data_IF_101995913539
#
_entry.id   IF_101995913539
#
_cell.length_a   1.000
_cell.length_b   1.000
_cell.length_c   1.000
_cell.angle_alpha   90.00
_cell.angle_beta   90.00
_cell.angle_gamma   90.00
#
_symmetry.space_group_name_H-M   'P 1'
#
loop_
_entity.id
_entity.type
_entity.pdbx_description
1 polymer ?
#
# COMPACT_ATOMS: atom_id res chain seq x y z
N UNK A 1 3.43 -5.03 36.58
CA UNK A 1 2.39 -5.64 35.65
C UNK A 1 1.75 -6.66 35.51
N UNK A 2 0.89 -7.00 35.73
CA UNK A 2 -0.20 -8.24 36.28
C UNK A 2 0.67 -9.45 36.02
N UNK A 3 0.42 -10.15 37.19
CA UNK A 3 0.76 -11.67 37.23
C UNK A 3 -0.01 -12.40 35.78
N UNK A 4 0.68 -13.67 35.62
CA UNK A 4 0.25 -14.55 34.86
C UNK A 4 -1.38 -14.99 35.49
N UNK A 5 -1.30 -15.21 36.28
CA UNK A 5 -2.52 -15.62 37.05
C UNK A 5 -3.90 -14.29 37.38
N UNK A 6 -3.48 -13.01 37.72
CA UNK A 6 -4.09 -12.17 37.29
C UNK A 6 -5.16 -12.63 35.86
N UNK A 7 -4.05 -11.96 35.00
CA UNK A 7 -4.04 -11.92 33.80
C UNK A 7 -5.41 -13.13 33.18
N UNK A 8 -4.90 -14.32 33.59
CA UNK A 8 -5.74 -16.05 33.49
C UNK A 8 -7.29 -15.56 34.17
N UNK A 9 -7.23 -14.66 35.01
CA UNK A 9 -8.37 -14.63 35.51
C UNK A 9 -9.31 -13.42 35.03
N UNK A 10 -8.50 -12.61 34.60
CA UNK A 10 -9.44 -11.33 33.90
C UNK A 10 -10.23 -12.18 32.44
N UNK A 11 -9.48 -12.93 31.80
CA UNK A 11 -9.81 -13.92 30.98
C UNK A 11 -10.70 -14.76 30.80
N UNK A 12 -10.66 -15.08 32.29
CA UNK A 12 -12.11 -16.39 32.61
C UNK A 12 -12.93 -15.63 32.84
N UNK A 13 -12.87 -14.48 33.56
CA UNK A 13 -14.37 -13.43 33.80
C UNK A 13 -14.89 -12.51 32.18
N UNK A 14 -14.08 -12.76 31.50
CA UNK A 14 -13.95 -12.22 29.82
C UNK A 14 -14.92 -13.10 29.45
N UNK A 15 -14.47 -14.39 28.62
CA UNK A 15 -15.01 -15.59 28.79
C UNK A 15 -16.08 -15.83 29.57
N UNK A 16 -16.84 -15.88 30.55
CA UNK A 16 -17.93 -15.74 31.25
C UNK A 16 -18.91 -14.91 30.59
N UNK A 17 -18.52 -13.52 30.58
CA UNK A 17 -19.42 -12.29 30.20
C UNK A 17 -19.45 -12.13 28.61
N UNK A 18 -18.48 -13.21 27.55
CA UNK A 18 -18.32 -12.96 26.39
C UNK A 18 -18.79 -14.03 25.39
N UNK A 19 -18.18 -14.62 26.40
CA UNK A 19 -18.28 -16.46 25.67
C UNK A 19 -17.23 -16.59 24.67
N UNK A 20 -17.31 -18.35 25.03
CA UNK A 20 -15.98 -18.59 24.18
C UNK A 20 -15.35 -18.69 22.85
N UNK A 21 -17.07 -18.16 21.80
CA UNK A 21 -17.08 -18.40 20.59
C UNK A 21 -16.97 -16.62 20.13
N UNK A 22 -16.89 -15.88 21.03
CA UNK A 22 -15.96 -14.16 20.51
C UNK A 22 -14.20 -14.43 20.49
N UNK A 23 -13.42 -15.09 20.93
CA UNK A 23 -12.69 -15.21 20.99
C UNK A 23 -12.08 -15.30 19.75
N UNK A 24 -12.61 -16.50 18.73
CA UNK A 24 -12.32 -16.98 16.93
C UNK A 24 -12.42 -15.92 16.53
N UNK A 25 -13.54 -15.22 16.72
CA UNK A 25 -14.47 -13.33 16.47
C UNK A 25 -13.48 -12.47 16.17
N UNK A 26 -12.73 -12.19 17.45
CA UNK A 26 -12.10 -11.12 17.61
C UNK A 26 -11.08 -11.21 16.87
N UNK A 27 -9.98 -12.46 17.25
CA UNK A 27 -8.90 -12.66 16.84
C UNK A 27 -8.80 -12.22 15.18
N UNK A 28 -10.32 -13.19 14.11
CA UNK A 28 -10.24 -13.26 12.73
C UNK A 28 -10.08 -11.42 12.39
N UNK A 29 -10.89 -10.39 13.16
CA UNK A 29 -11.57 -9.30 12.71
C UNK A 29 -9.67 -8.65 13.08
N UNK A 30 -9.19 -8.83 14.39
CA UNK A 30 -7.94 -8.21 14.25
C UNK A 30 -7.03 -8.50 13.54
N UNK A 31 -6.79 -9.49 13.34
CA UNK A 31 -5.99 -9.98 12.28
C UNK A 31 -6.11 -9.70 11.16
N UNK A 32 -7.46 -9.65 10.21
CA UNK A 32 -7.75 -8.64 9.44
C UNK A 32 -7.49 -7.39 9.17
N UNK A 33 -7.31 -6.81 10.33
CA UNK A 33 -7.46 -4.93 10.49
C UNK A 33 -6.31 -5.08 10.12
N UNK A 34 -5.14 -5.91 10.86
CA UNK A 34 -3.68 -5.76 11.00
C UNK A 34 -3.09 -6.55 9.17
N UNK A 35 -3.91 -6.80 8.88
CA UNK A 35 -3.28 -7.79 7.53
C UNK A 35 -3.42 -6.09 6.91
N UNK A 36 -4.79 -5.52 6.73
CA UNK A 36 -4.45 -4.58 5.70
C UNK A 36 -4.03 -3.09 5.93
N UNK A 37 -3.90 -2.97 7.32
CA UNK A 37 -3.12 -1.60 7.81
C UNK A 37 -1.64 -2.26 7.76
N UNK A 38 -0.86 -3.46 7.39
CA UNK A 38 0.09 -3.62 6.85
C UNK A 38 0.36 -3.33 5.30
N UNK A 39 -0.92 -3.79 4.84
CA UNK A 39 -0.56 -3.59 3.48
C UNK A 39 -1.10 -2.10 2.96
N UNK A 40 -1.51 -1.02 3.69
CA UNK A 40 -1.89 0.28 3.77
C UNK A 40 -0.64 1.22 3.67
N UNK A 41 0.09 0.00 4.63
CA UNK A 41 2.06 0.88 5.32
C UNK A 41 2.91 0.63 3.90
N UNK A 42 2.23 -0.88 3.25
CA UNK A 42 3.37 -0.99 2.43
C UNK A 42 3.30 -0.28 1.14
N UNK A 43 2.16 -0.28 0.78
CA UNK A 43 1.46 0.41 -0.41
C UNK A 43 2.02 2.05 -0.63
N UNK A 44 1.87 2.27 0.50
CA UNK A 44 1.96 3.56 1.30
C UNK A 44 3.71 4.24 0.61
N UNK A 45 4.44 3.40 0.80
CA UNK A 45 5.77 3.31 0.96
C UNK A 45 6.00 3.09 -0.93
N UNK A 46 5.77 2.30 -1.32
CA UNK A 46 5.70 2.19 -2.82
C UNK A 46 5.65 3.47 -3.83
N UNK A 47 3.78 4.38 -3.06
CA UNK A 47 3.42 4.80 -3.96
C UNK A 47 4.10 6.37 -3.47
N UNK A 48 5.13 6.60 -2.44
CA UNK A 48 5.81 7.70 -1.60
C UNK A 48 6.86 7.81 -2.83
N UNK A 49 7.77 6.44 -2.89
CA UNK A 49 8.61 6.18 -3.58
C UNK A 49 8.85 6.18 -5.02
N UNK A 50 7.66 5.70 -6.03
CA UNK A 50 7.21 6.68 -6.69
C UNK A 50 7.06 7.80 -7.41
N UNK A 51 6.25 8.36 -6.36
CA UNK A 51 6.35 10.06 -5.96
C UNK A 51 7.56 11.12 -6.03
N UNK A 52 8.46 10.24 -5.69
CA UNK A 52 9.48 10.99 -5.32
C UNK A 52 10.28 10.51 -6.50
N UNK A 53 10.24 9.42 -7.19
CA UNK A 53 11.05 9.21 -8.43
C UNK A 53 10.56 9.88 -9.82
N UNK A 54 9.38 9.94 -9.57
CA UNK A 54 8.67 11.02 -10.65
C UNK A 54 8.81 12.69 -10.32
N UNK A 55 9.59 13.10 -9.40
CA UNK A 55 9.71 14.03 -8.55
C UNK A 55 9.07 15.01 -8.58
N UNK A 56 7.29 14.09 -7.95
CA UNK A 56 6.06 14.88 -8.13
C UNK A 56 5.33 15.61 -9.50
N UNK A 57 5.95 15.06 -10.24
CA UNK A 57 5.59 15.18 -12.22
C UNK A 57 4.01 14.41 -12.61
N UNK A 58 2.78 14.78 -13.01
CA UNK A 58 2.38 13.56 -13.31
C UNK A 58 2.96 13.04 -14.65
N UNK A 59 2.04 11.39 -14.86
CA UNK A 59 2.58 10.65 -15.30
C UNK A 59 2.51 10.83 -16.72
N UNK A 60 1.69 12.03 -17.00
CA UNK A 60 1.65 12.71 -18.73
C UNK A 60 3.16 13.50 -19.00
N UNK A 61 3.84 14.54 -17.77
CA UNK A 61 4.68 15.17 -17.77
C UNK A 61 5.77 14.74 -17.72
N UNK A 62 5.94 13.30 -16.84
CA UNK A 62 7.57 12.28 -17.00
C UNK A 62 7.67 12.01 -18.20
N UNK A 63 6.51 11.54 -18.84
CA UNK A 63 6.67 10.56 -20.15
C UNK A 63 6.85 12.10 -21.39
N UNK A 64 6.28 12.95 -21.19
CA UNK A 64 6.87 14.29 -22.13
C UNK A 64 8.40 14.83 -21.84
N UNK A 65 8.84 14.94 -20.69
CA UNK A 65 10.43 14.89 -19.74
C UNK A 65 11.37 13.88 -20.89
N UNK A 66 10.92 12.97 -20.99
CA UNK A 66 11.49 11.48 -20.96
C UNK A 66 11.89 11.69 -22.58
N UNK A 67 10.59 12.00 -23.47
CA UNK A 67 10.27 11.91 -24.83
C UNK A 67 11.37 13.00 -25.19
N UNK A 68 11.20 14.10 -24.46
CA UNK A 68 11.73 15.74 -25.14
C UNK A 68 13.45 15.25 -25.09
N UNK A 69 14.17 14.04 -23.76
CA UNK A 69 14.98 14.00 -23.65
C UNK A 69 15.99 13.19 -24.79
N UNK A 70 14.65 12.30 -24.92
CA UNK A 70 15.14 10.71 -25.94
C UNK A 70 15.17 11.54 -27.33
N UNK A 71 14.97 13.04 -27.56
CA UNK A 71 14.74 13.52 -28.92
C UNK A 71 13.20 13.11 -29.82
N UNK A 72 12.55 12.37 -28.84
CA UNK A 72 11.12 11.76 -29.40
C UNK A 72 10.25 13.17 -29.98
N UNK A 73 9.69 13.38 -31.02
CA UNK A 73 8.82 14.35 -31.19
C UNK A 73 7.01 13.98 -30.98
N UNK A 74 6.61 14.87 -30.15
CA UNK A 74 5.73 14.53 -29.30
C UNK A 74 4.11 15.23 -29.46
N UNK A 75 4.36 16.25 -30.76
CA UNK A 75 3.28 16.60 -31.04
C UNK A 75 2.65 15.94 -31.74
N UNK A 76 1.52 15.78 -31.60
CA UNK A 76 0.27 14.86 -32.67
C UNK A 76 0.46 13.55 -32.44
N UNK A 77 1.57 13.27 -31.80
CA UNK A 77 1.37 11.61 -31.29
C UNK A 77 0.47 11.47 -29.86
N UNK A 78 -0.45 10.38 -29.53
CA UNK A 78 -1.18 9.97 -28.15
C UNK A 78 0.13 9.77 -27.45
N UNK A 79 -0.16 9.55 -25.71
CA UNK A 79 0.73 9.39 -24.84
C UNK A 79 1.69 8.02 -24.98
N UNK A 80 -0.03 6.80 -25.63
CA UNK A 80 0.83 5.76 -25.31
C UNK A 80 1.76 5.16 -26.35
N UNK A 81 1.34 5.96 -27.76
CA UNK A 81 2.43 5.55 -28.47
C UNK A 81 3.68 6.01 -28.79
N UNK A 82 4.41 7.46 -27.44
CA UNK A 82 5.58 8.00 -27.07
C UNK A 82 5.67 7.21 -26.18
N UNK A 83 5.13 6.24 -25.39
CA UNK A 83 5.49 5.34 -24.61
C UNK A 83 6.17 4.09 -25.23
N UNK A 84 5.25 3.49 -26.01
CA UNK A 84 6.00 2.48 -26.56
C UNK A 84 6.98 2.68 -28.10
N UNK A 85 7.12 4.43 -28.38
CA UNK A 85 8.75 4.78 -28.64
C UNK A 85 9.94 4.77 -27.80
N UNK A 86 9.47 5.30 -26.86
CA UNK A 86 10.80 5.17 -25.57
C UNK A 86 10.79 3.91 -25.24
N UNK A 87 10.16 3.26 -25.19
CA UNK A 87 10.41 1.56 -24.78
C UNK A 87 10.95 0.83 -25.74
N UNK A 88 10.99 1.61 -26.91
CA UNK A 88 11.78 0.69 -27.64
C UNK A 88 13.48 1.14 -28.15
N UNK A 89 13.57 2.75 -27.81
CA UNK A 89 14.93 3.61 -27.90
C UNK A 89 16.04 3.00 -26.43
N UNK A 90 14.97 2.45 -25.44
CA UNK A 90 15.65 1.46 -24.37
C UNK A 90 16.86 0.57 -24.76
#
# INVERSE_FOLDING_TARGET
MPSTSEMLFILAVFILFFGIERLPKLARSLGMAKGEFQKGIADSRTSTEEDLDRAGKTERAELAEKAEDAGIEIEGKSPDEVKEELNQEE
#
